data_IF_388868439741
#
_entry.id   IF_388868439741
#
_cell.length_a   1.000
_cell.length_b   1.000
_cell.length_c   1.000
_cell.angle_alpha   90.00
_cell.angle_beta   90.00
_cell.angle_gamma   90.00
#
_symmetry.space_group_name_H-M   'P 1'
#
loop_
_entity.id
_entity.type
_entity.pdbx_description
1 polymer ?
#
# COMPACT_ATOMS: atom_id res chain seq x y z
N UNK A 1 -18.77 -51.29 9.24
CA UNK A 1 -18.91 -50.58 9.55
C UNK A 1 -17.50 -49.97 10.07
N UNK A 2 -16.40 -49.33 9.16
CA UNK A 2 -15.26 -49.30 10.06
C UNK A 2 -15.38 -48.14 10.61
N UNK A 3 -14.87 -48.15 12.10
CA UNK A 3 -15.33 -47.22 13.20
C UNK A 3 -14.19 -46.21 12.86
N UNK A 4 -14.54 -44.83 13.35
CA UNK A 4 -14.06 -43.41 12.91
C UNK A 4 -12.90 -43.52 12.82
N UNK A 5 -12.16 -43.80 14.26
CA UNK A 5 -10.83 -44.01 14.52
C UNK A 5 -10.14 -45.09 13.51
N UNK A 6 -10.21 -46.18 13.00
CA UNK A 6 -9.88 -47.03 12.22
C UNK A 6 -9.66 -46.25 10.85
N UNK A 7 -10.60 -45.10 10.62
CA UNK A 7 -10.42 -44.48 9.24
C UNK A 7 -9.25 -43.59 9.47
N UNK A 8 -8.79 -42.54 10.39
CA UNK A 8 -8.45 -41.61 11.38
C UNK A 8 -6.66 -41.76 11.09
N UNK A 9 -6.64 -43.44 12.13
CA UNK A 9 -5.15 -44.18 12.08
C UNK A 9 -4.97 -44.78 10.24
N UNK A 10 -5.66 -44.69 9.64
CA UNK A 10 -4.95 -44.98 8.02
C UNK A 10 -4.59 -43.57 7.26
N UNK A 11 -5.14 -42.56 7.53
CA UNK A 11 -5.28 -41.20 6.82
C UNK A 11 -4.22 -40.62 7.46
N UNK A 12 -3.73 -41.17 9.26
CA UNK A 12 -2.54 -40.54 9.87
C UNK A 12 -1.14 -41.21 9.21
N UNK A 13 -1.24 -42.60 8.56
CA UNK A 13 -0.33 -43.32 8.36
C UNK A 13 0.20 -42.92 6.74
N UNK A 14 -0.93 -42.89 5.99
CA UNK A 14 -1.32 -42.29 4.39
C UNK A 14 -0.39 -40.84 4.39
N UNK A 15 -0.53 -40.07 5.33
CA UNK A 15 0.34 -38.87 5.86
C UNK A 15 1.52 -38.68 5.63
N UNK A 16 1.80 -39.86 6.83
CA UNK A 16 3.28 -40.44 7.35
C UNK A 16 4.19 -40.47 5.58
N UNK A 17 3.55 -41.79 5.26
CA UNK A 17 4.50 -42.06 3.89
C UNK A 17 4.45 -40.83 3.13
N UNK A 18 3.53 -40.20 3.01
CA UNK A 18 3.94 -38.92 2.04
C UNK A 18 4.52 -37.84 2.23
N UNK A 19 4.90 -37.12 3.59
CA UNK A 19 5.35 -36.70 4.19
C UNK A 19 6.84 -36.87 4.59
N UNK A 20 7.30 -38.57 4.39
CA UNK A 20 8.53 -38.80 4.86
C UNK A 20 9.63 -38.92 3.88
N UNK A 21 9.17 -38.66 2.55
CA UNK A 21 10.82 -38.29 1.24
C UNK A 21 11.46 -36.79 1.59
N UNK A 22 12.43 -37.28 1.96
CA UNK A 22 13.53 -36.18 1.69
C UNK A 22 13.82 -36.00 0.76
N UNK A 23 13.72 -35.26 -0.58
CA UNK A 23 14.44 -35.26 -1.61
C UNK A 23 16.11 -34.77 -1.33
N UNK A 24 17.14 -35.55 -2.59
CA UNK A 24 18.19 -34.80 -1.38
C UNK A 24 19.03 -33.73 -1.46
N UNK A 25 19.60 -33.77 -0.51
CA UNK A 25 20.51 -32.83 0.12
C UNK A 25 21.25 -32.10 -0.68
N UNK A 26 21.16 -30.93 -1.16
CA UNK A 26 22.34 -29.62 -2.16
C UNK A 26 23.40 -29.55 -0.48
N UNK A 27 24.39 -30.55 -1.11
CA UNK A 27 26.00 -30.03 -0.18
C UNK A 27 25.83 -28.32 -0.28
N UNK A 28 25.76 -28.09 0.66
CA UNK A 28 26.65 -26.48 1.11
C UNK A 28 28.03 -26.64 0.77
N UNK A 29 28.28 -25.53 0.01
CA UNK A 29 29.84 -25.77 -0.02
C UNK A 29 30.43 -24.81 0.95
N UNK A 30 31.76 -25.53 1.89
CA UNK A 30 31.98 -24.56 3.34
C UNK A 30 32.98 -23.54 2.33
N UNK A 31 33.15 -22.18 2.97
CA UNK A 31 33.90 -21.06 2.37
C UNK A 31 34.85 -20.88 3.34
N UNK A 32 35.95 -21.35 3.44
CA UNK A 32 37.11 -21.37 4.62
C UNK A 32 37.35 -20.39 5.16
N UNK A 33 37.16 -19.57 5.99
CA UNK A 33 37.53 -18.71 7.32
C UNK A 33 38.68 -19.03 7.27
N UNK A 34 39.86 -18.06 6.72
CA UNK A 34 41.52 -17.71 6.77
C UNK A 34 41.72 -16.35 7.30
N UNK A 35 42.04 -17.09 8.58
CA UNK A 35 42.44 -15.48 9.58
C UNK A 35 43.90 -15.94 9.99
N UNK A 36 44.76 -14.85 10.27
CA UNK A 36 45.71 -14.32 10.37
C UNK A 36 46.27 -13.88 9.25
N UNK A 37 46.94 -12.14 9.37
CA UNK A 37 47.08 -11.16 10.56
C UNK A 37 48.78 -10.67 10.36
N UNK A 38 48.95 -9.76 9.41
CA UNK A 38 49.96 -8.58 10.23
C UNK A 38 49.92 -7.76 9.51
N UNK A 39 49.96 -6.70 10.32
CA UNK A 39 50.24 -5.02 10.29
C UNK A 39 51.11 -4.17 8.89
N UNK A 40 50.57 -2.77 8.69
CA UNK A 40 51.30 -1.50 8.90
C UNK A 40 50.72 -1.23 7.12
N UNK A 41 50.66 0.31 7.19
CA UNK A 41 50.69 0.99 6.12
C UNK A 41 49.18 1.80 5.26
N UNK A 42 48.65 2.74 5.93
CA UNK A 42 47.45 3.92 6.32
C UNK A 42 47.07 3.38 4.91
N UNK A 43 45.87 4.57 4.97
CA UNK A 43 44.70 4.52 3.75
C UNK A 43 44.46 5.33 2.51
N UNK A 44 44.46 4.78 1.65
CA UNK A 44 44.67 5.34 0.07
C UNK A 44 42.92 6.20 0.09
N UNK A 45 43.54 6.99 -1.10
CA UNK A 45 41.88 7.83 -1.50
C UNK A 45 40.79 7.41 -2.33
N UNK A 46 39.35 7.18 -2.72
CA UNK A 46 38.78 7.85 -3.33
C UNK A 46 39.29 7.19 -4.93
N UNK A 47 38.92 6.96 -5.80
CA UNK A 47 38.45 7.19 -6.57
C UNK A 47 36.80 7.12 -7.69
N UNK A 48 36.46 7.53 -8.36
CA UNK A 48 35.06 7.79 -9.37
C UNK A 48 35.00 6.81 -9.95
N UNK A 49 34.22 6.08 -10.29
CA UNK A 49 34.10 5.01 -12.04
C UNK A 49 32.91 5.91 -12.48
N UNK A 50 33.25 6.60 -13.73
CA UNK A 50 32.52 7.17 -14.93
C UNK A 50 32.28 6.42 -15.94
N UNK A 51 30.86 6.57 -16.38
CA UNK A 51 30.02 5.95 -17.45
C UNK A 51 30.97 6.03 -18.48
N UNK A 52 30.58 4.89 -19.47
CA UNK A 52 30.76 4.82 -21.04
C UNK A 52 29.82 4.21 -21.56
N UNK A 53 28.83 5.36 -22.23
CA UNK A 53 28.00 4.97 -23.24
C UNK A 53 28.52 4.81 -24.68
N UNK A 54 28.07 3.63 -25.19
CA UNK A 54 28.88 3.46 -26.66
C UNK A 54 27.08 3.14 -27.53
N UNK A 55 26.88 4.09 -28.62
CA UNK A 55 26.09 3.99 -29.75
C UNK A 55 26.92 3.32 -30.16
N UNK A 56 26.69 2.70 -31.86
CA UNK A 56 25.79 3.17 -32.76
C UNK A 56 26.14 2.43 -33.74
N UNK A 57 24.81 1.50 -34.93
CA UNK A 57 25.24 1.39 -36.27
C UNK A 57 24.04 0.62 -36.43
N UNK A 58 22.99 1.51 -37.30
CA UNK A 58 21.89 1.11 -38.36
C UNK A 58 22.65 0.46 -39.72
N UNK A 59 21.98 -0.13 -40.56
CA UNK A 59 21.67 -0.12 -41.93
C UNK A 59 21.17 -1.64 -42.54
N UNK A 60 20.31 -1.54 -42.95
CA UNK A 60 19.19 -1.37 -43.98
C UNK A 60 19.58 -2.67 -44.98
N UNK A 61 18.06 -3.04 -45.22
CA UNK A 61 17.85 -3.35 -46.53
C UNK A 61 16.50 -4.15 -46.34
N UNK A 62 15.29 -3.52 -46.85
CA UNK A 62 14.30 -3.18 -47.77
C UNK A 62 13.71 -4.80 -48.05
N UNK A 63 12.54 -5.06 -48.02
CA UNK A 63 11.23 -5.65 -49.47
C UNK A 63 11.85 -6.77 -49.65
N UNK A 64 10.53 -8.10 -49.45
CA UNK A 64 8.61 -7.69 -50.12
C UNK A 64 8.12 -7.82 -49.65
N UNK A 65 6.78 -7.40 -50.01
CA UNK A 65 5.44 -7.68 -50.09
C UNK A 65 4.67 -9.30 -50.68
N UNK A 66 3.98 -9.42 -50.00
CA UNK A 66 2.32 -9.49 -49.89
C UNK A 66 1.45 -10.75 -49.68
N UNK A 67 0.74 -11.03 -49.07
CA UNK A 67 -0.53 -11.08 -49.18
C UNK A 67 -2.08 -11.02 -47.84
N UNK A 68 -2.43 -10.47 -47.79
CA UNK A 68 -3.71 -10.62 -47.50
C UNK A 68 -5.02 -11.61 -48.44
N UNK A 69 -6.26 -11.95 -47.47
CA UNK A 69 -7.43 -11.72 -47.38
C UNK A 69 -7.82 -11.74 -46.08
N UNK A 70 -8.29 -10.84 -45.16
CA UNK A 70 -10.07 -10.69 -45.17
C UNK A 70 -11.35 -11.69 -45.18
N UNK A 71 -11.76 -11.22 -43.69
CA UNK A 71 -12.93 -12.06 -43.98
C UNK A 71 -13.76 -11.95 -42.71
N UNK A 72 -14.86 -10.47 -43.24
CA UNK A 72 -15.59 -9.98 -41.38
C UNK A 72 -17.05 -10.77 -41.95
N UNK A 73 -17.55 -11.24 -40.94
CA UNK A 73 -19.20 -10.84 -40.98
C UNK A 73 -19.64 -11.41 -39.77
N UNK A 74 -20.34 -10.79 -38.90
CA UNK A 74 -21.91 -11.30 -37.67
C UNK A 74 -22.82 -11.35 -38.83
N UNK A 75 -24.37 -11.65 -38.85
CA UNK A 75 -25.36 -11.21 -38.23
C UNK A 75 -26.42 -11.46 -37.04
N UNK A 76 -26.95 -11.43 -36.31
CA UNK A 76 -28.38 -11.33 -35.46
C UNK A 76 -29.08 -12.38 -35.85
N UNK A 77 -29.84 -12.80 -34.89
CA UNK A 77 -31.45 -12.37 -34.80
C UNK A 77 -31.85 -14.25 -34.02
N UNK A 78 -32.47 -14.17 -33.09
CA UNK A 78 -34.07 -13.91 -32.89
C UNK A 78 -34.54 -13.65 -31.36
N UNK A 79 -35.22 -12.61 -31.34
CA UNK A 79 -36.98 -12.77 -30.84
C UNK A 79 -37.31 -13.80 -29.60
N UNK A 80 -38.05 -12.80 -28.61
CA UNK A 80 -38.87 -13.38 -27.77
C UNK A 80 -38.78 -14.28 -26.73
N UNK A 81 -39.45 -14.26 -25.72
CA UNK A 81 -40.56 -13.60 -25.03
C UNK A 81 -40.74 -13.61 -23.37
N UNK A 82 -41.00 -12.50 -22.91
CA UNK A 82 -41.44 -13.22 -21.20
C UNK A 82 -43.14 -13.45 -21.56
N UNK A 83 -44.22 -14.07 -20.60
CA UNK A 83 -44.79 -13.05 -20.30
C UNK A 83 -44.64 -13.46 -18.23
N UNK A 84 -44.81 -12.09 -17.42
CA UNK A 84 -45.11 -12.01 -15.81
C UNK A 84 -46.60 -12.29 -15.88
N UNK A 85 -47.08 -12.65 -14.55
CA UNK A 85 -47.90 -12.62 -13.60
C UNK A 85 -47.99 -12.93 -12.63
N UNK A 86 -48.73 -12.95 -11.39
CA UNK A 86 -48.83 -11.29 -10.78
C UNK A 86 -49.36 -11.72 -9.26
N UNK A 87 -49.08 -10.48 -8.53
CA UNK A 87 -49.85 -10.92 -7.03
C UNK A 87 -49.79 -11.60 -6.24
N UNK A 88 -49.72 -11.86 -4.70
CA UNK A 88 -50.31 -10.58 -4.13
C UNK A 88 -49.30 -10.66 -2.64
N UNK A 89 -49.09 -9.69 -1.79
CA UNK A 89 -48.32 -9.58 -0.60
C UNK A 89 -49.89 -10.37 0.59
N UNK A 90 -48.97 -10.77 1.83
CA UNK A 90 -49.63 -10.79 3.21
C UNK A 90 -49.03 -10.46 3.89
N UNK A 91 -48.88 -9.46 4.47
CA UNK A 91 -48.24 -9.21 6.49
C UNK A 91 -48.96 -10.00 7.03
N UNK A 92 -48.61 -11.09 8.19
CA UNK A 92 -49.29 -11.23 9.30
C UNK A 92 -48.08 -11.62 10.34
N UNK A 93 -48.68 -10.61 11.72
CA UNK A 93 -47.72 -11.04 12.61
C UNK A 93 -47.80 -11.88 13.93
N UNK A 94 -47.32 -12.03 14.46
CA UNK A 94 -47.76 -12.55 15.69
C UNK A 94 -47.67 -14.31 16.08
N UNK A 95 -46.25 -14.76 17.17
CA UNK A 95 -46.46 -15.65 17.37
C UNK A 95 -45.08 -16.28 18.61
N UNK A 96 -44.99 -15.34 19.56
CA UNK A 96 -44.02 -15.92 20.47
C UNK A 96 -44.94 -15.53 21.53
N UNK A 97 -44.60 -16.56 22.65
CA UNK A 97 -44.38 -15.97 24.28
C UNK A 97 -43.37 -16.93 24.67
N UNK A 98 -42.96 -15.99 25.70
CA UNK A 98 -41.61 -16.26 26.19
C UNK A 98 -42.28 -17.72 27.67
N UNK A 99 -41.60 -18.65 28.12
CA UNK A 99 -40.62 -18.44 29.12
C UNK A 99 -40.16 -20.07 29.37
N UNK A 100 -38.56 -19.66 29.70
CA UNK A 100 -38.04 -20.14 30.86
C UNK A 100 -36.75 -19.58 30.81
N UNK A 101 -36.60 -19.14 32.07
CA UNK A 101 -35.21 -18.50 32.92
C UNK A 101 -35.18 -19.14 33.84
N UNK A 102 -33.89 -19.99 33.72
CA UNK A 102 -33.17 -20.78 34.88
C UNK A 102 -32.60 -22.28 34.69
N UNK A 103 -31.58 -22.58 33.74
CA UNK A 103 -30.40 -23.58 34.34
C UNK A 103 -29.23 -23.33 33.57
N UNK A 104 -28.32 -22.02 33.74
CA UNK A 104 -26.88 -21.95 33.59
C UNK A 104 -26.52 -23.02 34.75
N UNK A 105 -26.08 -24.24 33.81
CA UNK A 105 -24.47 -24.15 34.07
C UNK A 105 -24.00 -24.32 32.42
N UNK A 106 -24.59 -24.79 31.97
CA UNK A 106 -24.44 -26.14 30.79
C UNK A 106 -23.59 -25.01 29.73
N UNK A 107 -23.92 -23.74 29.55
CA UNK A 107 -23.62 -22.62 28.71
C UNK A 107 -22.09 -22.25 29.00
N UNK A 108 -22.17 -21.41 30.46
CA UNK A 108 -21.03 -21.23 31.10
C UNK A 108 -20.03 -22.44 30.87
N UNK A 109 -19.78 -23.53 31.26
CA UNK A 109 -19.09 -24.91 31.09
C UNK A 109 -19.29 -24.88 29.28
N UNK A 110 -20.19 -24.76 28.61
CA UNK A 110 -19.36 -24.66 27.39
C UNK A 110 -18.82 -24.30 26.57
N UNK A 111 -19.10 -22.87 26.98
CA UNK A 111 -18.15 -21.78 27.00
C UNK A 111 -16.71 -21.82 27.42
N UNK A 112 -16.65 -22.22 28.28
CA UNK A 112 -15.25 -22.54 29.21
C UNK A 112 -14.45 -24.06 28.36
N UNK A 113 -15.30 -24.71 28.00
CA UNK A 113 -14.79 -26.06 27.44
C UNK A 113 -14.59 -25.58 25.91
N UNK A 114 -14.90 -24.78 25.35
CA UNK A 114 -14.66 -23.42 24.03
C UNK A 114 -13.42 -23.28 24.11
N UNK A 115 -13.35 -22.61 25.25
CA UNK A 115 -12.06 -21.83 25.81
C UNK A 115 -10.87 -22.31 25.93
N UNK A 116 -11.19 -23.72 26.89
CA UNK A 116 -10.11 -24.58 26.56
C UNK A 116 -9.59 -25.23 25.69
N UNK A 117 -10.51 -26.00 24.90
CA UNK A 117 -10.03 -25.99 23.51
C UNK A 117 -10.07 -25.18 22.68
N UNK A 118 -9.65 -24.58 22.30
CA UNK A 118 -9.15 -22.71 22.04
C UNK A 118 -7.98 -22.89 22.23
N UNK A 119 -7.69 -22.54 23.91
CA UNK A 119 -6.44 -22.73 24.44
C UNK A 119 -5.41 -24.01 23.92
N UNK A 120 -6.06 -24.97 24.17
CA UNK A 120 -5.18 -26.52 23.63
C UNK A 120 -4.70 -26.15 21.82
N UNK A 121 -6.05 -25.69 21.00
CA UNK A 121 -5.34 -25.45 19.74
C UNK A 121 -4.21 -24.41 19.02
N UNK A 122 -4.47 -23.74 20.34
CA UNK A 122 -3.32 -22.32 20.06
C UNK A 122 -1.93 -23.14 20.79
N UNK A 123 -2.18 -23.33 21.82
CA UNK A 123 -0.59 -24.03 22.26
C UNK A 123 -0.02 -25.11 21.20
N UNK A 124 -1.14 -25.87 20.49
CA UNK A 124 -0.68 -26.99 19.59
C UNK A 124 -0.53 -26.30 18.18
N UNK A 125 -0.78 -25.15 18.00
CA UNK A 125 -0.57 -24.32 16.84
C UNK A 125 0.57 -23.55 17.11
N UNK A 126 1.04 -23.31 18.19
CA UNK A 126 2.37 -22.83 18.99
C UNK A 126 3.66 -23.53 18.49
N UNK A 127 3.27 -25.08 18.77
CA UNK A 127 4.05 -25.92 18.70
C UNK A 127 4.46 -26.38 17.60
N UNK A 128 3.30 -26.27 16.43
CA UNK A 128 3.65 -25.98 14.61
C UNK A 128 4.00 -25.22 14.28
N UNK A 129 4.36 -23.88 14.72
CA UNK A 129 4.85 -22.68 14.55
C UNK A 129 6.28 -22.95 14.71
N UNK A 130 6.99 -23.46 14.55
CA UNK A 130 8.67 -23.60 14.37
C UNK A 130 8.92 -24.05 16.17
N UNK A 131 9.31 -25.21 16.99
CA UNK A 131 9.79 -25.05 17.91
C UNK A 131 11.76 -24.75 18.14
N UNK A 132 11.73 -23.65 17.12
CA UNK A 132 12.76 -23.06 17.68
C UNK A 132 12.02 -21.61 18.84
N UNK A 133 12.81 -22.61 20.00
CA UNK A 133 12.59 -21.41 20.99
C UNK A 133 13.29 -20.32 20.63
N UNK A 134 12.60 -19.32 20.56
CA UNK A 134 13.03 -18.42 19.93
C UNK A 134 14.50 -18.15 20.89
N UNK A 135 15.64 -17.94 20.83
CA UNK A 135 17.10 -17.91 21.15
C UNK A 135 17.02 -16.75 22.21
N UNK A 136 17.03 -17.95 23.62
CA UNK A 136 17.56 -16.62 24.61
C UNK A 136 17.24 -15.15 24.20
N UNK A 137 18.60 -15.06 23.50
CA UNK A 137 19.14 -13.41 22.52
C UNK A 137 17.51 -12.93 22.28
N UNK A 138 16.50 -13.59 21.63
CA UNK A 138 15.48 -12.76 20.79
C UNK A 138 14.36 -12.83 21.84
N UNK A 139 14.31 -13.44 23.08
CA UNK A 139 13.16 -13.32 24.01
C UNK A 139 13.77 -11.96 25.38
N UNK A 140 15.71 -11.65 25.23
CA UNK A 140 15.91 -10.83 26.00
C UNK A 140 15.31 -9.52 25.40
N UNK A 141 15.81 -9.77 23.75
CA UNK A 141 15.20 -8.07 23.13
C UNK A 141 13.73 -8.21 23.26
N UNK A 142 12.69 -9.07 23.59
CA UNK A 142 11.23 -8.58 23.42
C UNK A 142 11.18 -8.31 24.86
N UNK A 143 11.67 -9.11 26.14
CA UNK A 143 11.62 -8.32 27.31
C UNK A 143 12.19 -7.04 27.25
N UNK A 144 13.14 -6.66 26.94
CA UNK A 144 13.93 -5.64 26.85
C UNK A 144 12.80 -4.09 26.45
N UNK A 145 12.06 -4.74 25.16
CA UNK A 145 11.08 -4.02 24.19
C UNK A 145 10.16 -3.40 24.86
N UNK A 146 9.78 -4.68 26.01
CA UNK A 146 8.38 -4.48 26.80
C UNK A 146 8.44 -3.81 27.42
N UNK A 147 9.45 -3.65 28.30
CA UNK A 147 10.25 -2.68 29.46
C UNK A 147 10.77 -1.26 29.13
N UNK A 148 10.83 -1.36 27.58
CA UNK A 148 11.22 0.11 27.34
C UNK A 148 9.66 0.54 27.22
N UNK A 149 8.93 0.16 26.25
CA UNK A 149 7.10 0.35 26.13
C UNK A 149 6.44 0.88 27.66
N UNK A 150 6.96 0.67 29.13
CA UNK A 150 6.21 0.17 30.09
C UNK A 150 7.04 1.79 30.22
N UNK A 151 8.22 1.69 30.53
CA UNK A 151 9.12 3.07 31.05
C UNK A 151 8.35 3.99 30.00
N UNK A 152 7.85 4.06 28.78
CA UNK A 152 7.42 5.60 28.17
C UNK A 152 6.52 5.44 28.50
N UNK A 153 5.57 4.19 29.20
CA UNK A 153 4.20 4.83 29.03
C UNK A 153 4.03 4.90 31.24
N UNK A 154 4.79 4.95 32.11
CA UNK A 154 4.99 5.50 33.22
C UNK A 154 5.51 7.10 33.00
N UNK A 155 6.63 7.46 31.96
CA UNK A 155 7.21 8.99 31.72
C UNK A 155 5.58 9.60 31.50
N UNK A 156 5.01 8.96 30.42
CA UNK A 156 3.73 9.99 29.94
C UNK A 156 2.56 10.08 31.11
N UNK A 157 2.63 9.05 31.96
CA UNK A 157 0.92 8.88 32.83
C UNK A 157 1.65 10.25 34.26
N UNK A 158 3.01 9.87 34.12
CA UNK A 158 3.97 10.70 35.37
C UNK A 158 3.73 12.52 34.52
N UNK A 159 3.76 12.56 33.45
CA UNK A 159 3.99 14.47 32.86
C UNK A 159 1.93 14.60 32.95
N UNK A 160 1.40 13.45 33.07
CA UNK A 160 -0.31 13.95 32.68
C UNK A 160 -0.69 14.02 34.38
N UNK A 161 0.24 13.44 35.24
CA UNK A 161 -0.54 13.85 36.52
C UNK A 161 0.43 14.97 36.85
N UNK A 162 1.32 15.47 36.85
CA UNK A 162 2.00 16.61 36.57
C UNK A 162 1.56 17.69 36.36
N UNK A 163 1.01 17.85 34.93
CA UNK A 163 0.09 18.44 34.29
C UNK A 163 -1.45 19.26 35.21
N UNK A 164 -1.66 17.91 35.69
CA UNK A 164 -2.94 17.57 36.32
C UNK A 164 -2.93 18.35 37.92
N UNK A 165 -1.72 18.04 38.49
CA UNK A 165 -1.48 19.18 39.54
C UNK A 165 -0.60 19.95 39.50
N UNK A 166 -0.48 20.46 38.47
CA UNK A 166 -0.08 22.09 38.00
C UNK A 166 -1.09 22.52 37.90
N UNK A 167 -1.84 22.25 36.69
CA UNK A 167 -3.50 22.37 37.10
C UNK A 167 -4.61 22.44 38.13
N UNK A 168 -4.00 22.13 39.51
CA UNK A 168 -4.68 21.76 40.64
C UNK A 168 -4.03 22.97 41.86
N UNK A 169 -2.78 23.17 41.59
CA UNK A 169 -2.44 24.26 42.30
C UNK A 169 -2.35 25.42 42.13
N UNK A 170 -2.86 25.69 40.45
CA UNK A 170 -3.65 26.84 40.02
C UNK A 170 -4.59 26.91 40.60
N UNK A 171 -5.79 26.38 40.59
CA UNK A 171 -6.89 26.59 41.57
C UNK A 171 -7.29 26.60 43.04
N UNK A 172 -6.08 26.76 43.64
CA UNK A 172 -6.09 26.67 45.22
C UNK A 172 -5.34 27.73 45.92
N UNK A 173 -5.23 28.87 45.23
CA UNK A 173 -4.52 30.18 45.84
C UNK A 173 -6.00 30.83 46.37
N UNK A 174 -6.34 31.31 47.81
CA UNK A 174 -7.59 31.87 47.75
C UNK A 174 -7.49 33.73 47.94
N UNK A 175 -8.81 33.71 48.10
CA UNK A 175 -9.03 35.52 48.05
C UNK A 175 -8.70 35.90 49.62
N UNK A 176 -8.30 37.22 49.16
CA UNK A 176 -8.85 37.91 50.50
C UNK A 176 -9.17 39.71 49.88
N UNK A 177 -10.25 40.41 50.33
CA UNK A 177 -10.58 41.72 49.33
C UNK A 177 -10.68 42.73 50.53
N UNK A 178 -10.89 44.02 50.42
CA UNK A 178 -10.44 45.35 49.45
C UNK A 178 -10.19 46.64 50.48
N UNK A 179 -9.95 47.79 50.69
CA UNK A 179 -11.01 48.50 49.45
C UNK A 179 -10.47 49.81 48.61
N UNK A 180 -11.30 49.88 47.92
CA UNK A 180 -12.04 51.41 47.60
C UNK A 180 -11.13 52.80 45.86
N UNK A 181 -12.09 53.29 44.91
CA UNK A 181 -11.89 54.04 44.71
C UNK A 181 -11.63 54.53 43.32
N UNK A 182 -12.16 54.66 42.25
CA UNK A 182 -12.05 56.12 41.43
C UNK A 182 -10.68 56.18 40.46
N UNK A 183 -10.59 56.06 39.20
CA UNK A 183 -10.37 56.76 37.87
C UNK A 183 -10.47 56.23 36.64
N UNK A 184 -10.65 57.03 35.20
CA UNK A 184 -11.17 56.88 34.18
C UNK A 184 -10.27 56.27 33.49
N UNK A 185 -10.79 55.57 32.29
CA UNK A 185 -9.69 55.26 31.08
C UNK A 185 -9.95 53.95 30.45
N UNK A 186 -9.67 53.92 28.94
CA UNK A 186 -9.64 52.38 28.30
C UNK A 186 -10.84 51.64 28.32
N UNK A 187 -11.44 51.32 27.53
CA UNK A 187 -11.96 49.94 27.30
C UNK A 187 -11.12 49.06 26.73
N UNK A 188 -10.82 48.26 28.24
CA UNK A 188 -9.80 47.24 28.15
C UNK A 188 -11.14 46.35 27.75
N UNK A 189 -10.90 45.80 26.53
CA UNK A 189 -11.31 44.21 26.23
C UNK A 189 -11.62 43.08 27.12
N UNK A 190 -11.76 42.98 28.49
CA UNK A 190 -11.91 42.15 29.28
C UNK A 190 -11.96 41.17 29.09
N UNK A 191 -11.66 40.04 28.92
CA UNK A 191 -11.23 38.59 28.69
C UNK A 191 -11.78 37.94 29.37
N UNK A 192 -13.43 38.07 29.91
CA UNK A 192 -13.63 37.61 31.20
C UNK A 192 -13.80 36.15 31.06
N UNK A 193 -13.75 35.35 31.90
CA UNK A 193 -13.49 33.98 31.55
C UNK A 193 -14.90 33.21 31.81
N UNK A 194 -15.81 33.14 30.90
CA UNK A 194 -16.71 32.52 30.59
C UNK A 194 -17.67 33.45 29.05
N UNK A 195 -17.55 34.66 28.67
CA UNK A 195 -17.90 35.35 27.67
C UNK A 195 -16.52 36.13 27.10
N UNK A 196 -16.17 35.26 25.63
CA UNK A 196 -15.49 36.04 24.60
C UNK A 196 -16.27 36.58 24.03
N UNK A 197 -16.97 37.77 24.19
CA UNK A 197 -17.22 38.59 22.54
C UNK A 197 -15.99 38.97 22.04
N UNK A 198 -16.48 38.47 20.91
CA UNK A 198 -15.73 38.80 19.73
C UNK A 198 -16.27 39.80 19.33
N UNK A 199 -15.96 41.02 19.55
CA UNK A 199 -16.48 41.88 18.65
C UNK A 199 -15.50 42.10 17.38
N UNK A 200 -16.66 42.12 16.40
CA UNK A 200 -17.47 42.66 15.20
C UNK A 200 -16.51 42.54 14.25
N UNK A 201 -15.83 41.32 14.32
CA UNK A 201 -14.90 40.47 13.15
C UNK A 201 -15.67 39.13 12.54
N UNK A 202 -16.82 39.27 12.03
CA UNK A 202 -17.63 38.38 11.13
C UNK A 202 -16.17 37.77 10.38
N UNK A 203 -16.93 36.68 9.97
CA UNK A 203 -15.51 35.46 9.14
C UNK A 203 -15.21 36.60 7.76
N UNK A 204 -14.74 37.02 7.55
CA UNK A 204 -14.51 37.82 6.51
C UNK A 204 -14.50 37.01 4.81
N UNK A 205 -15.75 37.34 4.27
CA UNK A 205 -16.01 37.06 3.01
C UNK A 205 -14.91 36.35 2.43
N UNK A 206 -15.59 34.53 1.77
CA UNK A 206 -14.03 34.25 0.75
C UNK A 206 -13.74 34.98 -0.12
N UNK A 207 -14.26 35.86 -0.60
CA UNK A 207 -13.96 37.49 -1.43
C UNK A 207 -13.18 38.24 -1.04
N UNK A 208 -13.41 38.90 0.26
CA UNK A 208 -12.73 39.70 0.95
C UNK A 208 -11.29 39.15 1.72
N UNK A 209 -11.07 38.15 2.09
CA UNK A 209 -10.14 36.97 2.21
C UNK A 209 -9.02 36.86 1.03
N UNK A 210 -9.70 36.79 -0.31
CA UNK A 210 -9.20 36.73 -1.48
C UNK A 210 -8.58 38.04 -1.81
N UNK A 211 -8.81 39.04 -1.65
CA UNK A 211 -8.46 40.25 -1.53
C UNK A 211 -7.38 40.74 -0.78
N UNK A 212 -7.74 40.36 0.38
CA UNK A 212 -6.61 40.40 1.34
C UNK A 212 -5.61 39.71 1.31
N UNK A 213 -5.43 38.46 0.63
CA UNK A 213 -4.32 37.64 0.21
C UNK A 213 -3.75 38.33 -0.94
N UNK A 214 -4.73 39.07 -1.64
CA UNK A 214 -3.67 39.62 -2.98
C UNK A 214 -3.21 41.09 -2.60
N UNK A 215 -3.35 42.02 -1.28
CA UNK A 215 -2.93 42.58 -1.44
C UNK A 215 -1.68 42.34 -0.34
N UNK A 216 -1.49 41.35 0.36
CA UNK A 216 -0.46 40.67 0.76
C UNK A 216 1.25 40.16 -0.23
N UNK A 217 0.25 40.16 -1.50
CA UNK A 217 1.16 39.59 -2.41
C UNK A 217 2.32 41.32 -2.63
N UNK A 218 3.62 41.23 -2.36
CA UNK A 218 4.76 41.87 -2.06
C UNK A 218 4.78 42.03 -3.78
N UNK A 219 4.92 43.53 -4.28
CA UNK A 219 5.19 43.84 -5.55
C UNK A 219 4.68 43.60 -6.66
N UNK A 220 3.57 42.85 -6.32
CA UNK A 220 2.14 42.31 -7.83
C UNK A 220 2.85 41.15 -7.74
N UNK A 221 3.93 40.82 -7.32
CA UNK A 221 4.25 39.72 -8.50
C UNK A 221 4.19 38.25 -6.93
N UNK A 222 3.19 37.29 -7.83
CA UNK A 222 3.17 36.15 -7.19
C UNK A 222 4.17 35.46 -6.93
N UNK A 223 4.71 34.55 -5.67
CA UNK A 223 5.72 33.84 -5.94
C UNK A 223 5.79 32.40 -6.33
N UNK A 224 6.97 31.90 -6.79
CA UNK A 224 6.66 30.72 -7.92
C UNK A 224 7.18 29.58 -6.87
N UNK A 225 6.01 29.49 -6.19
CA UNK A 225 6.05 28.26 -5.11
C UNK A 225 5.14 27.04 -5.72
N UNK A 226 5.23 26.04 -4.27
CA UNK A 226 4.88 24.68 -5.18
C UNK A 226 5.10 23.64 -5.33
N UNK A 227 4.62 22.52 -5.59
CA UNK A 227 4.80 21.30 -6.35
C UNK A 227 4.77 21.22 -7.98
N UNK A 228 3.64 22.11 -8.20
CA UNK A 228 2.90 21.83 -9.49
C UNK A 228 3.80 22.01 -10.63
N UNK A 229 5.22 21.49 -10.91
CA UNK A 229 5.99 21.80 -11.60
C UNK A 229 5.38 22.41 -13.26
N UNK A 230 4.12 21.69 -13.96
CA UNK A 230 3.81 22.20 -15.29
C UNK A 230 3.24 23.40 -14.85
N UNK A 231 2.38 23.63 -14.17
CA UNK A 231 1.75 25.17 -13.95
C UNK A 231 2.97 26.12 -13.34
N UNK A 232 3.91 25.66 -12.74
CA UNK A 232 5.39 27.08 -12.51
C UNK A 232 6.16 26.76 -13.96
N UNK A 233 6.12 26.12 -14.65
CA UNK A 233 6.72 25.70 -15.79
C UNK A 233 5.72 27.03 -16.65
N UNK A 234 4.72 26.80 -16.91
CA UNK A 234 4.06 27.71 -17.60
C UNK A 234 4.01 29.12 -16.98
N UNK A 235 3.93 29.52 -15.59
CA UNK A 235 4.44 30.73 -14.66
C UNK A 235 5.67 31.15 -15.32
N UNK A 236 6.73 30.14 -15.18
CA UNK A 236 8.09 30.70 -15.51
C UNK A 236 7.86 31.21 -17.33
N UNK A 237 7.41 30.84 -18.33
CA UNK A 237 7.59 31.02 -18.98
C UNK A 237 6.45 32.31 -19.79
N UNK A 238 5.38 32.96 -19.18
CA UNK A 238 4.86 33.41 -19.15
C UNK A 238 5.43 34.64 -18.56
N UNK A 239 6.07 34.65 -17.55
CA UNK A 239 6.98 35.93 -17.04
C UNK A 239 8.14 36.43 -17.98
N UNK A 240 9.04 35.34 -18.23
CA UNK A 240 9.84 35.57 -19.66
C UNK A 240 8.94 35.78 -20.55
N UNK A 241 8.09 35.46 -21.06
CA UNK A 241 7.43 36.24 -22.40
C UNK A 241 7.30 37.83 -22.17
N UNK A 242 6.79 37.99 -21.10
CA UNK A 242 6.10 39.61 -20.42
C UNK A 242 7.35 40.30 -20.60
N UNK A 243 8.64 39.71 -20.35
CA UNK A 243 9.77 40.62 -20.13
C UNK A 243 10.26 40.95 -21.79
N UNK A 244 10.33 39.54 -22.16
CA UNK A 244 10.26 39.90 -23.53
C UNK A 244 10.03 40.35 -24.30
N UNK A 245 8.43 40.18 -24.25
CA UNK A 245 7.56 41.67 -24.73
C UNK A 245 8.47 42.88 -24.71
N UNK A 246 8.59 43.50 -23.51
CA UNK A 246 8.66 44.68 -22.88
C UNK A 246 10.12 44.89 -23.04
N UNK A 247 10.99 44.12 -24.12
CA UNK A 247 12.10 44.30 -24.25
C UNK A 247 12.35 44.41 -25.95
N UNK A 248 11.47 44.12 -26.52
CA UNK A 248 10.97 44.41 -27.70
C UNK A 248 10.74 45.48 -27.93
N UNK A 249 9.57 45.96 -27.30
CA UNK A 249 9.55 47.85 -26.61
C UNK A 249 10.09 48.48 -26.12
N UNK A 250 10.32 48.35 -24.80
CA UNK A 250 10.96 49.41 -24.27
C UNK A 250 12.58 48.61 -23.57
N UNK A 251 12.99 48.63 -23.94
CA UNK A 251 14.73 47.91 -23.20
C UNK A 251 14.72 48.36 -21.52
N UNK A 252 14.21 49.70 -21.16
CA UNK A 252 14.29 50.46 -19.83
C UNK A 252 13.86 49.66 -18.67
N UNK A 253 11.90 49.96 -19.30
CA UNK A 253 10.96 48.93 -18.61
C UNK A 253 11.28 47.89 -18.38
N UNK A 254 11.97 47.39 -19.50
CA UNK A 254 11.88 45.88 -19.00
C UNK A 254 13.08 44.90 -17.90
N UNK A 255 14.13 46.35 -18.22
CA UNK A 255 15.39 46.27 -16.80
C UNK A 255 14.64 46.16 -15.72
N UNK A 256 14.01 47.34 -15.77
CA UNK A 256 13.06 47.81 -14.03
C UNK A 256 12.20 46.76 -13.85
N UNK A 257 11.59 45.82 -14.70
CA UNK A 257 10.79 44.89 -14.04
C UNK A 257 11.91 43.64 -13.67
N UNK A 258 12.57 43.02 -14.57
CA UNK A 258 13.67 42.44 -13.98
C UNK A 258 14.15 42.44 -12.52
N UNK A 259 14.91 44.08 -12.26
CA UNK A 259 15.27 44.24 -10.88
C UNK A 259 13.90 44.07 -10.16
N UNK A 260 12.56 44.84 -9.86
CA UNK A 260 11.45 44.14 -9.29
C UNK A 260 11.74 42.77 -8.97
N UNK A 261 11.72 42.14 -9.76
CA UNK A 261 11.41 40.42 -9.69
C UNK A 261 12.39 40.07 -9.19
N UNK A 262 13.88 40.49 -9.04
CA UNK A 262 15.03 40.17 -8.45
C UNK A 262 14.81 40.58 -7.21
N UNK A 263 14.35 41.77 -6.56
CA UNK A 263 14.11 42.28 -5.46
C UNK A 263 13.07 41.71 -4.67
N UNK A 264 11.95 41.55 -5.24
CA UNK A 264 10.80 40.59 -4.52
C UNK A 264 10.66 39.25 -4.11
N UNK A 265 11.71 38.59 -5.44
CA UNK A 265 12.25 36.98 -5.29
C UNK A 265 13.19 37.06 -3.59
N UNK A 266 14.54 38.18 -3.28
CA UNK A 266 14.89 37.94 -2.12
C UNK A 266 13.83 38.31 -1.31
N UNK A 267 13.22 39.52 -1.08
CA UNK A 267 12.76 39.92 0.19
C UNK A 267 11.48 38.22 0.46
N UNK A 268 10.83 37.80 -0.99
CA UNK A 268 10.02 36.56 -0.54
C UNK A 268 11.36 35.05 0.44
N UNK A 269 12.19 35.24 -0.11
CA UNK A 269 13.48 34.47 0.13
C UNK A 269 13.36 34.54 1.05
N UNK A 270 13.90 35.83 2.18
CA UNK A 270 14.29 36.23 3.47
C UNK A 270 13.44 36.42 4.34
N UNK A 271 11.75 36.13 4.06
CA UNK A 271 10.74 35.48 4.23
C UNK A 271 10.67 34.10 4.25
N UNK A 272 11.72 32.93 3.98
CA UNK A 272 11.44 31.81 4.08
C UNK A 272 10.62 31.22 3.29
N UNK A 273 10.21 32.20 1.84
CA UNK A 273 9.34 30.74 1.08
C UNK A 273 10.36 30.42 0.04
N UNK A 274 10.07 29.37 -0.31
CA UNK A 274 10.70 28.50 -1.09
C UNK A 274 10.68 28.60 -2.78
N UNK A 275 10.94 29.48 -3.19
CA UNK A 275 10.83 30.08 -4.74
C UNK A 275 11.64 29.22 -5.21
N UNK A 276 10.98 28.70 -6.87
CA UNK A 276 11.07 27.64 -7.61
C UNK A 276 11.01 28.38 -9.00
N UNK A 277 12.17 28.97 -9.59
CA UNK A 277 12.37 29.79 -10.38
C UNK A 277 13.42 28.98 -11.59
N UNK A 278 13.67 28.20 -11.41
CA UNK A 278 14.97 27.33 -11.82
C UNK A 278 14.21 26.37 -13.15
N UNK A 279 13.73 26.72 -14.57
CA UNK A 279 13.47 25.70 -15.63
C UNK A 279 13.86 24.45 -15.52
N UNK A 280 15.18 24.61 -15.79
CA UNK A 280 15.96 23.30 -15.71
C UNK A 280 15.43 22.43 -14.89
N UNK A 281 15.51 22.90 -13.48
CA UNK A 281 14.86 22.20 -12.51
C UNK A 281 13.39 21.77 -12.25
N UNK A 282 12.76 22.98 -12.50
CA UNK A 282 11.35 22.27 -12.97
C UNK A 282 11.08 21.26 -13.77
N UNK A 283 11.69 21.22 -15.05
CA UNK A 283 11.90 20.08 -16.14
C UNK A 283 12.64 18.82 -15.43
N UNK A 284 13.35 18.53 -15.21
CA UNK A 284 13.91 17.58 -14.13
C UNK A 284 12.88 17.13 -13.03
N UNK A 285 12.24 17.72 -12.40
CA UNK A 285 11.67 17.07 -11.59
C UNK A 285 10.38 16.50 -11.96
N UNK A 286 9.77 17.11 -13.25
CA UNK A 286 8.42 17.02 -13.93
C UNK A 286 9.19 15.32 -14.40
N UNK A 287 10.20 15.27 -15.31
CA UNK A 287 10.88 13.91 -15.72
C UNK A 287 10.97 12.69 -14.33
N UNK A 288 11.31 13.53 -13.46
CA UNK A 288 11.48 12.43 -11.67
C UNK A 288 10.12 11.83 -11.54
N UNK A 289 9.21 12.88 -11.62
CA UNK A 289 7.78 12.78 -11.29
C UNK A 289 6.99 11.56 -11.96
N UNK A 290 7.63 11.91 -13.60
CA UNK A 290 6.78 10.81 -15.16
C UNK A 290 7.91 9.28 -14.39
N UNK A 291 9.17 9.45 -14.19
CA UNK A 291 9.58 8.00 -13.76
C UNK A 291 8.91 7.22 -12.75
N UNK A 292 8.64 7.91 -11.77
CA UNK A 292 7.88 7.16 -10.64
C UNK A 292 6.69 7.31 -10.79
N UNK A 293 5.80 7.73 -11.77
CA UNK A 293 4.52 7.18 -12.09
C UNK A 293 4.80 6.02 -13.10
N UNK A 294 5.53 5.78 -14.13
CA UNK A 294 5.62 4.90 -14.94
C UNK A 294 6.26 3.50 -14.00
N UNK A 295 7.38 3.79 -13.32
CA UNK A 295 7.81 2.43 -12.63
C UNK A 295 6.98 2.38 -11.27
N UNK A 296 5.74 2.88 -10.77
CA UNK A 296 4.31 2.45 -10.03
C UNK A 296 3.26 1.44 -11.16
N UNK A 297 3.15 2.02 -12.62
CA UNK A 297 2.57 1.90 -13.41
C UNK A 297 2.75 0.26 -13.90
N UNK A 298 4.57 0.16 -14.12
CA UNK A 298 4.66 -0.94 -14.08
C UNK A 298 4.60 -2.28 -13.23
N UNK A 299 4.69 -1.72 -11.91
CA UNK A 299 4.34 -2.32 -10.39
C UNK A 299 3.30 -2.79 -10.70
N UNK A 300 2.31 -2.16 -11.02
CA UNK A 300 0.97 -2.79 -11.24
C UNK A 300 0.60 -3.84 -12.35
N UNK A 301 1.19 -3.64 -13.45
CA UNK A 301 0.95 -4.24 -14.80
C UNK A 301 1.32 -5.68 -14.64
N UNK A 302 2.57 -5.29 -13.76
CA UNK A 302 3.12 -6.97 -13.48
C UNK A 302 3.00 -7.47 -12.61
N UNK A 303 1.55 -6.89 -11.23
CA UNK A 303 1.11 -8.04 -10.86
C UNK A 303 -0.16 -8.14 -11.34
N UNK A 304 -0.89 -7.47 -12.01
CA UNK A 304 -2.01 -8.05 -12.48
C UNK A 304 -1.64 -9.16 -13.85
N UNK A 305 -1.04 -9.07 -14.30
CA UNK A 305 -0.29 -10.05 -15.24
C UNK A 305 0.15 -11.31 -14.43
N UNK A 306 0.84 -11.41 -13.47
CA UNK A 306 1.30 -12.42 -12.34
C UNK A 306 -0.25 -13.08 -11.48
N UNK A 307 -1.15 -12.49 -11.47
CA UNK A 307 -2.41 -12.77 -11.20
C UNK A 307 -3.48 -13.54 -12.13
N UNK A 308 -3.09 -13.17 -13.19
CA UNK A 308 -3.74 -13.68 -14.57
C UNK A 308 -3.11 -15.19 -15.06
N UNK A 309 -1.62 -14.55 -14.97
CA UNK A 309 -0.79 -16.01 -15.57
C UNK A 309 -1.22 -16.94 -14.66
N UNK A 310 -1.08 -16.73 -12.46
CA UNK A 310 -1.70 -17.69 -11.55
C UNK A 310 -2.69 -18.33 -12.13
N UNK A 311 -3.45 -17.77 -12.21
CA UNK A 311 -5.08 -18.36 -12.81
C UNK A 311 -5.20 -19.19 -13.84
N UNK A 312 -4.44 -18.64 -15.07
CA UNK A 312 -4.50 -19.62 -16.15
C UNK A 312 -3.36 -20.52 -16.22
N UNK A 313 -2.49 -20.50 -15.23
CA UNK A 313 -1.42 -21.74 -14.92
C UNK A 313 -2.35 -22.65 -14.16
N UNK A 314 -3.35 -22.50 -13.06
CA UNK A 314 -4.50 -23.18 -12.48
C UNK A 314 -5.45 -23.88 -13.28
N UNK A 315 -6.06 -23.40 -14.21
CA UNK A 315 -6.75 -24.11 -15.08
C UNK A 315 -6.35 -24.89 -16.07
N UNK A 316 -4.95 -24.69 -16.46
CA UNK A 316 -4.19 -25.61 -17.37
C UNK A 316 -4.08 -27.12 -16.76
N UNK A 317 -3.31 -27.00 -15.16
CA UNK A 317 -3.09 -27.81 -14.55
C UNK A 317 -4.34 -28.72 -14.39
N UNK A 318 -5.36 -28.34 -14.12
CA UNK A 318 -7.11 -28.72 -14.25
C UNK A 318 -7.11 -29.21 -15.20
N UNK A 319 -7.09 -28.87 -16.31
CA UNK A 319 -7.13 -29.53 -18.12
C UNK A 319 -6.05 -30.79 -18.43
N UNK A 320 -4.77 -30.33 -17.84
CA UNK A 320 -3.89 -31.41 -18.06
C UNK A 320 -4.11 -32.92 -17.02
N UNK A 321 -4.91 -32.49 -15.96
CA UNK A 321 -4.90 -33.23 -15.40
C UNK A 321 -6.49 -34.25 -15.49
N UNK A 322 -7.43 -33.29 -16.17
CA UNK A 322 -8.37 -33.81 -16.71
C UNK A 322 -8.27 -35.07 -18.26
N UNK A 323 -7.48 -34.31 -19.18
CA UNK A 323 -6.37 -35.31 -20.16
C UNK A 323 -6.18 -36.27 -19.66
N UNK A 324 -5.01 -36.48 -18.70
CA UNK A 324 -4.25 -37.52 -17.97
C UNK A 324 -5.72 -38.55 -17.73
N UNK A 325 -6.32 -38.30 -17.10
CA UNK A 325 -8.07 -38.69 -16.25
C UNK A 325 -8.55 -40.08 -17.31
N UNK A 326 -8.72 -38.86 -18.27
CA UNK A 326 -9.19 -39.14 -19.95
C UNK A 326 -8.48 -40.80 -20.33
N UNK A 327 -7.10 -40.30 -20.44
CA UNK A 327 -6.22 -40.86 -21.27
C UNK A 327 -6.14 -42.26 -20.24
N UNK A 328 -5.92 -42.26 -19.34
CA UNK A 328 -5.69 -43.63 -17.91
C UNK A 328 -6.98 -44.51 -18.53
N UNK A 329 -8.08 -43.95 -18.26
CA UNK A 329 -9.70 -44.28 -18.17
C UNK A 329 -9.44 -45.27 -19.78
N UNK A 330 -9.03 -44.47 -20.74
CA UNK A 330 -8.70 -45.41 -22.03
C UNK A 330 -7.48 -46.66 -22.27
N UNK A 331 -6.81 -46.17 -21.44
CA UNK A 331 -5.94 -46.91 -21.40
C UNK A 331 -6.26 -48.23 -20.36
N UNK A 332 -7.16 -47.98 -19.44
CA UNK A 332 -7.81 -49.38 -18.20
C UNK A 332 -8.73 -49.78 -19.22
N UNK A 333 -9.49 -49.43 -20.14
CA UNK A 333 -10.17 -50.23 -21.16
C UNK A 333 -9.43 -50.88 -21.89
N UNK A 334 -8.28 -50.17 -22.54
CA UNK A 334 -7.55 -51.28 -23.44
C UNK A 334 -6.85 -52.38 -22.80
N UNK A 335 -6.14 -52.41 -21.43
CA UNK A 335 -5.53 -53.24 -20.68
C UNK A 335 -6.82 -54.40 -20.17
N UNK A 336 -7.92 -54.05 -20.30
CA UNK A 336 -9.21 -54.91 -19.98
C UNK A 336 -9.64 -55.77 -21.25
N UNK A 337 -9.69 -55.00 -22.10
CA UNK A 337 -9.71 -55.53 -23.52
C UNK A 337 -8.43 -56.64 -23.71
N UNK A 338 -7.35 -56.19 -23.34
CA UNK A 338 -6.09 -57.28 -23.70
C UNK A 338 -6.24 -58.70 -22.68
N UNK A 339 -6.58 -58.19 -21.81
CA UNK A 339 -6.76 -59.26 -20.19
C UNK A 339 -7.81 -60.56 -20.95
N UNK A 340 -8.82 -59.66 -21.40
CA UNK A 340 -10.35 -60.88 -22.00
C UNK A 340 -9.84 -61.11 -23.26
N UNK A 341 -8.46 -61.33 -23.72
CA UNK A 341 -7.88 -62.05 -25.07
C UNK A 341 -8.65 -61.00 -26.53
N UNK A 342 -9.30 -60.31 -26.49
CA UNK A 342 -9.41 -59.40 -27.26
C UNK A 342 -8.19 -58.66 -28.05
N UNK A 343 -7.30 -59.08 -29.34
CA UNK A 343 -6.61 -58.12 -30.42
C UNK A 343 -7.14 -56.89 -30.47
N UNK A 344 -6.57 -55.78 -29.68
CA UNK A 344 -6.69 -54.54 -30.59
C UNK A 344 -5.50 -54.13 -31.90
N UNK A 345 -6.29 -53.26 -32.31
CA UNK A 345 -5.60 -52.92 -33.59
C UNK A 345 -4.29 -52.63 -33.73
N UNK A 346 -4.12 -51.73 -32.22
CA UNK A 346 -2.73 -51.11 -31.93
C UNK A 346 -1.36 -52.39 -31.74
N UNK A 347 -1.86 -53.40 -31.53
CA UNK A 347 -1.37 -54.73 -31.30
C UNK A 347 -0.89 -55.35 -32.45
N UNK A 348 -1.82 -54.92 -33.83
CA UNK A 348 -1.87 -55.97 -34.87
C UNK A 348 -0.64 -54.99 -35.56
N UNK A 349 -0.57 -54.07 -35.91
CA UNK A 349 0.62 -52.58 -35.93
C UNK A 349 1.89 -52.82 -35.31
N UNK A 350 1.67 -53.31 -34.22
CA UNK A 350 3.12 -53.66 -33.38
C UNK A 350 3.20 -55.00 -33.85
N UNK A 351 2.67 -55.86 -34.23
CA UNK A 351 3.33 -57.21 -34.38
C UNK A 351 4.01 -57.02 -36.11
N UNK A 352 3.65 -56.03 -36.81
CA UNK A 352 3.71 -55.85 -38.19
C UNK A 352 2.58 -56.49 -39.05
N UNK A 353 1.64 -56.72 -38.78
CA UNK A 353 0.65 -57.44 -39.68
C UNK A 353 -0.86 -56.04 -39.95
N UNK A 354 -0.38 -55.06 -39.48
CA UNK A 354 -1.39 -54.41 -40.43
C UNK A 354 -0.52 -53.38 -41.48
#
# INVERSE_FOLDING_TARGET
>A
MASLLAKDAYLQDLAKKICAQPGPERQRSQWAVRTKGSEAAGPPKKKRKKTQNKSRKQEEKTMEHKTKPLGKKSPTSSSAKKPGLSKQGSSGSLGSPEDSRGTAPDSVFALDFLRQRLHEKIQMARGQGGTKELSAATLEKRQRRKQERERKKRKRRELRAKQQVAEAEKKEEPVKAPPKMACKDLQESGLIFNKVEVAGEEPASKAQRKKEKRQQVKGNLTPLTGRNYRQLLDRLHARQGRVEELRDQDAGKAQELEAKMKWTNLLYKAEGVKIRDDERLLQEALKRKEKRRAQRQRKWEKRSEHVVEKMQQRQDKRRQNLRKKKAARAERRLQKARKKGRVLPQDLERAGLS
#
